data_IF_162992720214
#
_entry.id   IF_162992720214
#
_cell.length_a   1.000
_cell.length_b   1.000
_cell.length_c   1.000
_cell.angle_alpha   90.00
_cell.angle_beta   90.00
_cell.angle_gamma   90.00
#
_symmetry.space_group_name_H-M   'P 1'
#
loop_
_entity.id
_entity.type
_entity.pdbx_description
1 polymer ?
#
# COMPACT_ATOMS: atom_id res chain seq x y z
N UNK A 1 -0.35 -13.47 1.98
CA UNK A 1 -1.50 -13.34 2.35
C UNK A 1 -1.48 -12.02 2.89
N UNK A 2 -2.50 -11.46 3.81
CA UNK A 2 -3.04 -10.20 4.30
C UNK A 2 -3.95 -10.77 5.34
N UNK A 3 -3.64 -10.67 6.65
CA UNK A 3 -4.23 -10.80 7.57
C UNK A 3 -5.19 -9.45 8.50
N UNK A 4 -6.22 -9.91 9.23
CA UNK A 4 -6.51 -8.99 10.43
C UNK A 4 -6.90 -9.79 11.37
N UNK A 5 -7.16 -9.20 12.89
CA UNK A 5 -7.96 -9.88 13.86
C UNK A 5 -9.12 -8.77 14.83
N UNK A 6 -10.23 -9.62 14.53
CA UNK A 6 -11.24 -8.63 14.61
C UNK A 6 -11.52 -8.97 16.43
N UNK A 7 -12.53 -7.77 16.69
CA UNK A 7 -13.00 -7.98 17.65
C UNK A 7 -13.39 -8.52 18.60
N UNK A 8 -13.99 -10.03 18.18
CA UNK A 8 -13.74 -11.54 19.04
C UNK A 8 -12.81 -11.93 18.75
N UNK A 9 -10.97 -11.52 18.71
CA UNK A 9 -10.18 -12.16 18.40
C UNK A 9 -10.22 -13.09 17.53
N UNK A 10 -11.19 -13.21 16.48
CA UNK A 10 -11.16 -14.03 15.14
C UNK A 10 -9.97 -13.64 14.90
N UNK A 11 -9.18 -14.56 13.90
CA UNK A 11 -8.23 -14.21 12.78
C UNK A 11 -8.17 -14.73 11.68
N UNK A 12 -8.65 -13.55 10.61
CA UNK A 12 -9.12 -13.73 9.41
C UNK A 12 -8.01 -13.92 8.29
N UNK A 13 -7.47 -14.36 7.32
CA UNK A 13 -6.44 -14.60 6.63
C UNK A 13 -6.90 -14.73 5.18
N UNK A 14 -6.49 -13.86 4.42
CA UNK A 14 -6.85 -13.61 3.16
C UNK A 14 -5.79 -14.04 1.90
N UNK A 15 -6.25 -14.76 0.68
CA UNK A 15 -5.55 -14.50 -0.17
C UNK A 15 -4.85 -13.22 -0.62
N UNK A 16 -4.24 -12.44 -1.13
CA UNK A 16 -3.91 -10.55 -1.61
C UNK A 16 -3.40 -10.99 -3.27
N UNK A 17 -3.17 -12.18 -3.96
CA UNK A 17 -3.02 -12.92 -5.10
C UNK A 17 -3.11 -14.43 -5.46
N UNK A 18 -3.05 -14.74 -6.54
CA UNK A 18 -3.63 -15.57 -7.05
C UNK A 18 -2.27 -16.73 -6.07
N UNK A 19 -2.66 -18.21 -5.56
CA UNK A 19 -2.11 -18.84 -5.74
C UNK A 19 -1.81 -20.14 -6.31
N UNK A 20 -1.21 -20.86 -6.49
CA UNK A 20 -0.85 -22.30 -7.70
C UNK A 20 -1.35 -23.62 -6.71
N UNK A 21 -1.68 -24.85 -6.87
CA UNK A 21 -1.40 -26.17 -6.22
C UNK A 21 -0.41 -26.25 -5.93
N UNK A 22 -0.16 -26.94 -4.98
CA UNK A 22 1.16 -27.06 -3.97
C UNK A 22 2.04 -25.74 -3.34
N UNK A 23 1.56 -24.28 -4.10
CA UNK A 23 2.24 -23.63 -3.03
C UNK A 23 2.13 -23.23 -1.70
N UNK A 24 3.19 -22.81 -0.98
CA UNK A 24 2.75 -22.46 0.52
C UNK A 24 2.19 -21.12 0.56
N UNK A 25 1.62 -21.29 1.49
CA UNK A 25 0.58 -19.92 2.40
C UNK A 25 1.61 -19.30 3.31
N UNK A 26 1.55 -18.13 2.79
CA UNK A 26 2.79 -17.14 4.08
C UNK A 26 1.86 -16.08 4.16
N UNK A 27 2.21 -15.55 5.19
CA UNK A 27 2.06 -14.52 5.45
C UNK A 27 3.22 -13.12 5.91
N UNK A 28 3.46 -12.00 6.08
CA UNK A 28 4.37 -11.13 6.77
C UNK A 28 4.78 -11.14 8.16
N UNK A 29 5.79 -11.51 8.85
CA UNK A 29 5.38 -11.09 10.08
C UNK A 29 6.65 -9.70 10.38
N UNK A 30 6.83 -9.24 9.22
CA UNK A 30 7.67 -7.68 9.51
C UNK A 30 6.75 -6.86 8.59
N UNK A 31 7.23 -5.60 8.98
CA UNK A 31 6.76 -4.63 7.79
C UNK A 31 7.71 -4.93 6.58
N UNK A 32 6.69 -5.14 5.13
CA UNK A 32 7.28 -5.10 4.15
C UNK A 32 8.19 -3.82 3.57
N UNK A 33 7.73 -2.62 4.06
CA UNK A 33 8.04 -1.34 3.41
C UNK A 33 9.54 -1.23 4.39
N UNK A 34 10.08 -1.87 4.81
CA UNK A 34 11.60 -1.80 5.46
C UNK A 34 12.23 -2.41 4.30
N UNK A 35 13.88 -1.99 4.45
CA UNK A 35 15.12 -2.04 3.72
C UNK A 35 15.74 -4.31 4.17
N UNK A 36 16.34 -4.70 3.45
CA UNK A 36 16.23 -6.28 3.31
C UNK A 36 16.95 -6.22 5.19
N UNK A 37 18.39 -5.12 5.33
CA UNK A 37 18.82 -5.41 6.70
C UNK A 37 18.17 -5.62 7.85
N UNK A 38 17.17 -4.37 8.08
CA UNK A 38 15.98 -3.74 8.70
C UNK A 38 15.69 -5.39 9.11
N UNK A 39 14.88 -6.01 7.53
CA UNK A 39 13.99 -7.05 7.79
C UNK A 39 14.88 -7.91 8.61
N UNK A 40 16.12 -8.16 8.16
CA UNK A 40 17.10 -9.91 8.75
C UNK A 40 16.83 -9.62 9.95
N UNK A 41 17.67 -7.84 10.57
CA UNK A 41 17.44 -8.29 11.95
C UNK A 41 15.93 -8.37 12.94
N UNK A 42 15.38 -7.74 12.61
CA UNK A 42 13.74 -7.88 13.36
C UNK A 42 13.60 -9.92 13.19
N UNK A 43 13.97 -10.20 12.10
CA UNK A 43 13.59 -12.24 12.00
C UNK A 43 14.31 -12.14 13.04
N UNK A 44 15.76 -12.27 12.92
CA UNK A 44 16.61 -12.73 14.12
C UNK A 44 16.40 -12.52 15.19
N UNK A 45 15.68 -11.54 15.53
CA UNK A 45 15.70 -10.58 16.84
C UNK A 45 13.99 -11.39 17.48
N UNK A 46 13.29 -11.54 16.58
CA UNK A 46 11.95 -11.61 17.03
C UNK A 46 11.33 -13.37 16.64
N UNK A 47 12.03 -14.03 15.74
CA UNK A 47 11.42 -15.24 15.77
C UNK A 47 12.94 -16.15 15.37
N UNK A 48 13.93 -15.32 15.85
CA UNK A 48 15.18 -16.18 16.03
C UNK A 48 15.71 -17.16 14.55
N UNK A 49 14.98 -16.41 13.19
CA UNK A 49 15.77 -16.97 12.62
C UNK A 49 16.08 -15.84 11.04
N UNK A 50 17.07 -16.24 10.28
CA UNK A 50 17.46 -15.29 8.86
C UNK A 50 16.20 -15.51 7.70
N UNK A 51 15.47 -14.85 7.33
CA UNK A 51 15.09 -15.32 6.39
C UNK A 51 15.36 -15.37 4.81
N UNK A 52 15.14 -16.49 4.33
CA UNK A 52 15.15 -17.15 3.38
C UNK A 52 14.13 -16.71 1.90
N UNK A 53 13.22 -15.67 2.10
CA UNK A 53 12.38 -15.65 1.11
C UNK A 53 13.58 -14.81 -0.19
N UNK A 54 13.03 -15.53 -1.69
CA UNK A 54 13.21 -14.98 -2.89
C UNK A 54 14.15 -13.51 -2.83
N UNK A 55 13.11 -12.17 -1.75
CA UNK A 55 13.27 -10.93 -1.54
C UNK A 55 14.84 -10.78 -0.41
N UNK A 56 15.08 -11.95 0.20
CA UNK A 56 16.02 -11.68 0.96
C UNK A 56 17.37 -12.31 0.38
N UNK A 57 17.50 -13.41 -0.25
CA UNK A 57 18.18 -14.33 -0.79
C UNK A 57 18.86 -13.30 -2.24
N UNK A 58 18.46 -12.82 -2.68
CA UNK A 58 18.54 -11.76 -4.44
C UNK A 58 20.27 -11.57 -4.27
N UNK A 59 21.05 -11.46 -5.28
CA UNK A 59 22.25 -11.02 -5.59
C UNK A 59 21.81 -9.68 -4.72
N UNK A 60 23.32 -9.62 -4.41
CA UNK A 60 23.63 -7.58 -3.70
C UNK A 60 23.04 -6.77 -4.56
N UNK A 61 23.70 -6.31 -5.88
CA UNK A 61 23.25 -5.52 -6.62
C UNK A 61 21.85 -5.78 -6.39
N UNK A 62 20.84 -6.59 -6.74
CA UNK A 62 19.71 -6.12 -6.52
C UNK A 62 19.16 -6.39 -5.35
N UNK A 63 19.40 -6.93 -4.02
CA UNK A 63 19.29 -5.86 -3.22
C UNK A 63 19.43 -4.36 -2.78
N UNK A 64 20.00 -3.76 -3.09
CA UNK A 64 20.23 -2.76 -3.04
C UNK A 64 19.05 -1.90 -3.70
N UNK A 65 19.14 -2.53 -4.95
CA UNK A 65 18.05 -1.79 -6.00
C UNK A 65 17.27 -1.93 -5.11
N UNK A 66 16.36 -2.99 -5.30
CA UNK A 66 14.98 -2.69 -4.12
C UNK A 66 14.97 -2.12 -2.96
N UNK A 67 16.32 -2.05 -1.77
CA UNK A 67 16.00 -1.14 -0.59
C UNK A 67 16.38 0.37 -1.30
N UNK A 68 16.89 0.53 -2.41
CA UNK A 68 16.74 2.22 -2.81
C UNK A 68 15.12 2.36 -3.35
N UNK A 69 14.38 1.63 -4.05
CA UNK A 69 13.00 1.67 -4.06
C UNK A 69 12.01 2.06 -3.07
N UNK A 70 12.51 0.93 -2.07
CA UNK A 70 12.20 0.83 -0.87
C UNK A 70 12.23 2.37 -0.28
N UNK A 71 13.40 3.13 -0.30
CA UNK A 71 13.40 4.54 0.26
C UNK A 71 12.18 5.49 -0.38
N UNK A 72 12.93 5.44 -1.61
CA UNK A 72 12.07 6.18 -2.88
C UNK A 72 10.70 6.47 -2.61
N UNK A 73 9.79 5.12 -2.34
CA UNK A 73 8.40 5.11 -1.83
C UNK A 73 8.16 5.72 -0.83
N UNK A 74 9.22 5.48 0.36
CA UNK A 74 8.77 6.15 1.86
C UNK A 74 8.71 7.80 2.06
N UNK A 75 10.09 8.29 0.62
CA UNK A 75 9.52 9.61 0.49
C UNK A 75 8.47 10.21 0.05
N UNK A 76 8.04 9.48 -1.19
CA UNK A 76 7.14 9.62 -1.82
C UNK A 76 5.92 9.29 -1.19
N UNK A 77 5.56 8.93 -0.46
CA UNK A 77 4.56 8.08 0.93
C UNK A 77 4.77 9.90 1.71
N UNK A 78 5.58 10.47 2.08
CA UNK A 78 5.72 11.63 2.61
C UNK A 78 5.39 12.79 2.03
N UNK A 79 5.50 12.76 0.67
CA UNK A 79 5.30 13.90 -0.25
C UNK A 79 3.70 13.96 -0.53
N UNK A 80 2.90 12.36 -0.55
CA UNK A 80 1.70 12.34 -1.20
C UNK A 80 0.39 12.33 0.16
N UNK A 81 1.04 12.59 1.47
CA UNK A 81 0.19 12.37 2.41
C UNK A 81 0.57 14.17 3.23
N UNK A 82 1.40 15.00 2.66
CA UNK A 82 1.57 16.08 2.89
C UNK A 82 0.33 16.85 1.81
N UNK A 83 -1.13 17.36 2.50
CA UNK A 83 -1.83 17.75 2.05
C UNK A 83 -1.78 19.25 1.83
N UNK A 84 -1.32 19.89 2.01
CA UNK A 84 -0.64 21.41 2.04
C UNK A 84 0.28 21.47 0.46
N UNK A 85 1.07 19.99 0.24
CA UNK A 85 1.77 20.54 -0.99
C UNK A 85 1.13 20.72 -1.99
N UNK A 86 2.08 21.77 -2.65
CA UNK A 86 1.18 21.70 -4.12
C UNK A 86 1.71 21.46 -5.45
N UNK A 87 3.18 20.81 -5.48
CA UNK A 87 4.00 20.44 -6.06
C UNK A 87 3.40 18.59 -6.79
N UNK A 88 2.59 18.42 -6.05
CA UNK A 88 2.04 16.81 -6.85
C UNK A 88 1.71 16.77 -8.06
N UNK A 89 1.93 15.59 -8.52
CA UNK A 89 1.80 15.61 -9.78
C UNK A 89 1.13 13.98 -10.31
N UNK A 90 0.40 14.17 -11.04
CA UNK A 90 0.00 12.83 -11.50
C UNK A 90 0.67 11.57 -12.06
N UNK A 91 1.98 11.70 -12.44
CA UNK A 91 3.37 11.26 -13.09
C UNK A 91 4.07 10.52 -11.45
N UNK A 92 3.73 11.28 -9.91
CA UNK A 92 4.26 10.94 -9.13
C UNK A 92 3.81 10.38 -8.38
N UNK A 93 2.00 10.24 -8.53
CA UNK A 93 1.34 9.03 -8.13
C UNK A 93 1.50 7.58 -8.79
N UNK A 94 1.71 7.63 -10.59
CA UNK A 94 1.54 6.83 -11.39
C UNK A 94 3.06 6.01 -10.69
N UNK A 95 4.44 6.79 -10.95
CA UNK A 95 5.34 6.24 -10.31
C UNK A 95 5.35 5.63 -8.98
N UNK A 96 4.67 5.97 -7.78
CA UNK A 96 4.74 5.58 -6.66
C UNK A 96 3.92 3.94 -6.58
N UNK A 97 2.45 4.38 -7.41
CA UNK A 97 1.85 2.74 -7.71
C UNK A 97 2.33 1.47 -8.37
N UNK A 98 3.33 2.18 -9.15
CA UNK A 98 4.19 0.93 -10.25
C UNK A 98 5.55 0.40 -9.39
N UNK A 99 6.42 1.57 -8.28
CA UNK A 99 6.94 1.12 -7.46
C UNK A 99 6.13 0.28 -6.17
N UNK A 100 5.43 0.24 -6.24
CA UNK A 100 4.83 -1.09 -4.99
C UNK A 100 4.20 -2.18 -5.48
N UNK A 101 3.91 -2.20 -6.91
CA UNK A 101 3.71 -3.11 -8.17
C UNK A 101 5.38 -4.02 -8.02
N UNK A 102 6.27 -3.07 -8.61
CA UNK A 102 7.33 -3.69 -8.49
C UNK A 102 8.22 -4.79 -7.61
N UNK A 103 7.80 -3.96 -6.29
CA UNK A 103 8.65 -4.99 -4.83
C UNK A 103 7.51 -5.58 -4.31
N UNK A 104 6.22 -5.81 -5.13
CA UNK A 104 5.28 -7.31 -5.08
C UNK A 104 4.53 -6.99 -3.46
N UNK A 105 4.53 -5.16 -3.37
CA UNK A 105 3.91 -4.77 -1.72
C UNK A 105 2.27 -4.81 -1.64
N UNK A 106 1.97 -6.20 -2.26
CA UNK A 106 0.56 -6.28 -2.58
C UNK A 106 -0.26 -6.36 -1.65
N UNK A 107 0.18 -6.88 -0.22
CA UNK A 107 -0.04 -7.45 0.83
C UNK A 107 -0.53 -6.37 1.98
N UNK A 108 0.38 -5.03 1.57
CA UNK A 108 0.24 -3.51 2.32
C UNK A 108 -0.02 -2.73 1.12
N UNK A 109 -1.12 -2.56 0.29
CA UNK A 109 -1.10 -1.86 -0.84
C UNK A 109 -2.22 -0.76 -0.95
N UNK A 110 -3.60 -1.26 0.27
CA UNK A 110 -4.69 -0.46 0.12
C UNK A 110 -4.23 0.84 0.98
N UNK A 111 -3.53 1.67 1.50
CA UNK A 111 -2.85 3.02 1.99
C UNK A 111 -2.58 3.53 0.80
N UNK A 112 -1.66 2.71 0.11
CA UNK A 112 -1.09 3.19 -1.40
C UNK A 112 -2.35 4.01 -2.19
N UNK A 113 -3.33 3.57 -2.15
CA UNK A 113 -4.65 3.74 -3.27
C UNK A 113 -4.78 4.52 -2.34
N UNK A 114 -5.39 4.45 -1.32
CA UNK A 114 -5.77 5.43 -0.73
C UNK A 114 -5.16 6.84 -0.42
N UNK A 115 -3.87 6.96 -1.07
CA UNK A 115 -3.46 8.60 -1.13
C UNK A 115 -3.05 8.58 -2.72
N UNK A 116 -3.49 7.97 -3.80
CA UNK A 116 -3.95 8.07 -4.71
C UNK A 116 -5.07 8.40 -4.90
N UNK A 117 -6.44 7.84 -4.60
CA UNK A 117 -7.62 8.41 -4.16
C UNK A 117 -7.52 10.13 -4.08
N UNK A 118 -7.16 9.94 -3.08
CA UNK A 118 -7.53 11.44 -2.22
C UNK A 118 -6.35 12.40 -3.18
N UNK A 119 -5.18 12.51 -3.65
CA UNK A 119 -4.26 13.28 -4.53
C UNK A 119 -5.24 13.45 -5.84
N UNK A 120 -6.22 12.17 -6.39
CA UNK A 120 -6.67 12.86 -8.17
C UNK A 120 -7.85 13.55 -7.73
N UNK A 121 -8.49 13.41 -6.27
CA UNK A 121 -9.45 13.75 -5.70
C UNK A 121 -9.29 15.19 -5.73
N UNK A 122 -8.22 15.64 -4.89
CA UNK A 122 -7.25 16.63 -4.72
C UNK A 122 -7.47 17.59 -6.46
N UNK A 123 -7.17 17.03 -7.13
CA UNK A 123 -6.66 17.68 -8.40
C UNK A 123 -8.22 17.85 -9.33
N UNK A 124 -9.32 17.23 -8.42
CA UNK A 124 -10.73 17.39 -9.38
C UNK A 124 -11.22 16.29 -10.65
N UNK A 125 -10.08 14.94 -10.28
CA UNK A 125 -10.48 13.76 -10.85
C UNK A 125 -10.99 12.86 -10.85
N UNK A 126 -12.63 13.32 -10.55
CA UNK A 126 -13.56 12.40 -9.90
C UNK A 126 -13.63 10.73 -10.37
N UNK A 127 -12.77 10.67 -11.29
CA UNK A 127 -13.06 9.04 -12.13
C UNK A 127 -11.62 8.42 -11.98
N UNK A 128 -10.65 9.14 -12.10
CA UNK A 128 -9.32 8.03 -10.79
C UNK A 128 -9.49 8.56 -9.27
N UNK A 129 -10.10 9.36 -8.92
CA UNK A 129 -10.43 9.36 -7.35
C UNK A 129 -11.31 7.94 -7.27
N UNK A 130 -12.79 7.99 -7.70
CA UNK A 130 -13.28 6.79 -7.76
C UNK A 130 -12.67 5.52 -7.78
N UNK A 131 -12.21 5.25 -8.82
CA UNK A 131 -10.94 4.26 -9.27
C UNK A 131 -10.23 3.79 -8.15
N UNK A 132 -9.60 4.74 -7.57
CA UNK A 132 -8.53 4.20 -6.38
C UNK A 132 -9.15 3.93 -5.38
N UNK A 133 -9.86 4.60 -4.65
CA UNK A 133 -10.74 4.73 -3.62
C UNK A 133 -11.51 3.03 -3.65
N UNK A 134 -11.94 2.50 -4.87
CA UNK A 134 -12.56 1.20 -4.84
C UNK A 134 -11.72 0.39 -4.77
N UNK A 135 -10.31 0.53 -5.28
CA UNK A 135 -9.44 -0.65 -5.03
C UNK A 135 -8.84 -0.61 -3.80
N UNK A 136 -8.79 0.73 -2.83
CA UNK A 136 -8.36 0.99 -1.44
C UNK A 136 -9.42 0.20 -0.65
N UNK A 137 -10.32 0.27 -1.08
CA UNK A 137 -11.74 -0.35 0.12
C UNK A 137 -11.53 -1.94 -0.44
N UNK A 138 -11.43 -2.37 -1.02
CA UNK A 138 -11.70 -3.87 -1.64
C UNK A 138 -9.99 -4.26 -0.67
N UNK A 139 -8.82 -3.76 -0.92
CA UNK A 139 -7.84 -4.04 -0.30
C UNK A 139 -7.75 -3.95 1.41
N UNK A 140 -8.06 -2.81 1.77
CA UNK A 140 -8.35 -2.76 3.25
C UNK A 140 -9.46 -3.52 3.59
N UNK A 141 -10.52 -3.79 3.28
CA UNK A 141 -11.01 -4.94 3.53
C UNK A 141 -10.61 -5.98 3.93
N UNK A 142 -9.20 -6.63 3.37
CA UNK A 142 -8.63 -8.07 3.60
C UNK A 142 -7.79 -7.96 4.43
N UNK A 143 -6.81 -6.21 4.39
CA UNK A 143 -5.87 -6.09 5.48
C UNK A 143 -6.20 -5.65 6.31
N UNK A 144 -7.12 -4.74 6.84
CA UNK A 144 -7.81 -4.38 7.84
C UNK A 144 -8.91 -4.57 8.30
N UNK A 145 -9.91 -5.49 7.46
CA UNK A 145 -11.22 -5.73 7.71
C UNK A 145 -12.66 -5.06 7.32
N UNK A 146 -13.58 -5.23 7.14
CA UNK A 146 -14.15 -4.74 6.62
C UNK A 146 -15.15 -3.39 7.49
N UNK A 147 -14.91 -2.95 8.82
CA UNK A 147 -14.98 -2.16 9.29
C UNK A 147 -13.90 -1.36 9.46
N UNK A 148 -12.91 -0.96 9.27
CA UNK A 148 -12.21 -0.05 9.21
C UNK A 148 -12.12 1.25 8.93
N UNK A 149 -11.84 2.20 9.64
CA UNK A 149 -12.20 3.61 9.35
C UNK A 149 -12.00 3.82 7.73
N UNK A 150 -10.63 3.51 7.32
CA UNK A 150 -10.23 3.69 6.34
C UNK A 150 -10.86 3.14 4.90
N UNK A 151 -11.18 1.98 5.01
CA UNK A 151 -12.27 1.35 4.26
C UNK A 151 -13.63 2.24 3.92
N UNK A 152 -14.16 2.50 5.20
CA UNK A 152 -15.20 3.41 5.11
C UNK A 152 -15.13 4.63 4.80
N UNK A 153 -14.28 5.13 5.03
CA UNK A 153 -13.83 6.46 4.15
C UNK A 153 -13.50 6.67 2.87
N UNK A 154 -13.19 5.55 1.96
CA UNK A 154 -12.26 4.75 0.90
C UNK A 154 -13.94 4.75 0.00
N UNK A 155 -14.97 4.02 0.84
CA UNK A 155 -16.13 3.63 0.10
C UNK A 155 -17.13 4.87 0.06
N UNK A 156 -17.10 5.79 1.36
CA UNK A 156 -17.72 7.42 0.95
C UNK A 156 -16.98 8.04 -0.20
N UNK A 157 -15.42 8.40 -0.44
CA UNK A 157 -14.80 8.73 -1.44
C UNK A 157 -15.38 8.51 -2.65
N UNK A 158 -15.84 6.83 -2.64
CA UNK A 158 -16.02 6.01 -4.24
C UNK A 158 -17.31 6.51 -4.46
N UNK A 159 -18.20 6.52 -3.35
CA UNK A 159 -19.63 6.78 -3.64
C UNK A 159 -19.57 8.15 -4.22
N UNK A 160 -19.57 9.00 -3.89
CA UNK A 160 -19.45 10.73 -4.28
C UNK A 160 -18.14 11.61 -3.86
N UNK A 161 -17.09 11.31 -4.67
CA UNK A 161 -15.82 11.83 -4.61
C UNK A 161 -16.17 13.70 -4.75
N UNK A 162 -16.94 13.85 -5.32
CA UNK A 162 -17.77 15.52 -4.99
C UNK A 162 -17.88 16.05 -3.78
N UNK A 163 -18.67 15.48 -2.86
CA UNK A 163 -19.18 15.94 -2.04
C UNK A 163 -18.21 15.48 -0.66
N UNK A 164 -16.50 14.95 -1.47
CA UNK A 164 -15.68 14.78 -0.15
C UNK A 164 -14.51 15.77 0.07
N UNK A 165 -14.47 15.80 1.16
CA UNK A 165 -13.61 17.44 1.66
C UNK A 165 -12.10 17.19 1.10
N UNK A 166 -11.51 16.02 -0.12
CA UNK A 166 -10.50 16.63 -0.72
C UNK A 166 -10.86 16.44 -2.23
N UNK A 167 -12.56 17.23 -1.97
CA UNK A 167 -12.71 17.32 -3.79
C UNK A 167 -12.01 18.97 -3.91
N UNK A 168 -11.36 18.67 -5.49
CA UNK A 168 -10.67 20.10 -6.43
C UNK A 168 -10.33 21.09 -5.39
N UNK A 169 -9.65 21.01 -4.10
CA UNK A 169 -8.75 21.67 -3.88
C UNK A 169 -7.60 22.06 -3.76
N UNK A 170 -7.27 20.95 -5.09
CA UNK A 170 -5.75 21.67 -5.68
C UNK A 170 -5.89 21.59 -7.19
N UNK A 171 -6.40 22.54 -8.20
CA UNK A 171 -7.08 21.70 -9.27
C UNK A 171 -5.50 22.00 -10.33
N UNK A 172 -5.60 20.49 -10.79
CA UNK A 172 -4.70 20.61 -11.91
C UNK A 172 -4.97 20.82 -13.37
N UNK A 173 -4.44 21.88 -13.61
CA UNK A 173 -4.84 21.92 -14.91
C UNK A 173 -3.53 21.43 -15.93
N UNK A 174 -4.21 20.58 -17.11
CA UNK A 174 -3.04 20.61 -17.61
C UNK A 174 -2.43 21.23 -18.83
#
# INVERSE_FOLDING_TARGET
MAFYVDKNLTHHTHAVRDIEPGEELTISYVDTLQIRSARQERMRNSLGFSCACPSCTRPKEESNASDNRIRVISRMESELSDFNSKTISPALIERYLSLYRTEGLDNNIAGAYTLAALNYNFFGNAGLAKKYAQLSAEAGRLENGPDAGDVREMITLANDPKSHWSWNVKPYRL
#
